data_IF_303486375238
#
_entry.id   IF_303486375238
#
_cell.length_a   1.000
_cell.length_b   1.000
_cell.length_c   1.000
_cell.angle_alpha   90.00
_cell.angle_beta   90.00
_cell.angle_gamma   90.00
#
_symmetry.space_group_name_H-M   'P 1'
#
loop_
_entity.id
_entity.type
_entity.pdbx_description
1 polymer ?
#
# COMPACT_ATOMS: atom_id res chain seq x y z
N UNK A 1 3.55 1.01 -34.80
CA UNK A 1 5.11 -0.53 -34.97
C UNK A 1 4.44 -1.25 -34.32
N UNK A 2 4.38 -2.49 -35.18
CA UNK A 2 4.47 -3.75 -34.80
C UNK A 2 4.94 -4.64 -33.85
N UNK A 3 4.84 -5.49 -33.19
CA UNK A 3 5.48 -5.95 -31.81
C UNK A 3 6.89 -6.97 -32.06
N UNK A 4 7.73 -6.18 -32.95
CA UNK A 4 8.78 -7.46 -33.52
C UNK A 4 9.55 -7.47 -31.92
N UNK A 5 9.80 -8.52 -31.63
CA UNK A 5 10.47 -9.46 -30.55
C UNK A 5 9.92 -9.30 -29.05
N UNK A 6 8.56 -9.26 -29.23
CA UNK A 6 8.01 -9.23 -27.82
C UNK A 6 7.18 -10.86 -28.15
N UNK A 7 7.68 -11.48 -26.59
CA UNK A 7 7.21 -12.84 -26.34
C UNK A 7 5.05 -12.85 -26.14
N UNK A 8 4.87 -14.40 -26.28
CA UNK A 8 3.29 -14.19 -26.58
C UNK A 8 2.60 -13.73 -25.43
N UNK A 9 3.29 -13.56 -23.99
CA UNK A 9 2.14 -12.60 -23.24
C UNK A 9 2.55 -11.26 -22.83
N UNK A 10 3.56 -10.90 -23.60
CA UNK A 10 3.90 -9.12 -24.10
C UNK A 10 3.06 -9.23 -25.29
N UNK A 11 2.64 -9.99 -26.20
CA UNK A 11 1.91 -9.38 -27.28
C UNK A 11 0.15 -9.47 -27.03
N UNK A 12 0.20 -10.39 -26.25
CA UNK A 12 -1.53 -10.47 -25.39
C UNK A 12 -1.42 -8.79 -24.66
N UNK A 13 -0.55 -8.64 -23.57
CA UNK A 13 -0.78 -7.49 -23.01
C UNK A 13 -0.74 -5.77 -24.42
N UNK A 14 0.11 -6.04 -24.80
CA UNK A 14 0.24 -4.83 -25.87
C UNK A 14 -1.15 -4.97 -26.92
N UNK A 15 -1.89 -5.82 -27.07
CA UNK A 15 -3.03 -5.47 -27.72
C UNK A 15 -4.47 -5.31 -27.00
N UNK A 16 -4.06 -5.99 -25.63
CA UNK A 16 -5.13 -5.68 -24.40
C UNK A 16 -4.96 -4.50 -24.19
N UNK A 17 -4.31 -3.71 -24.06
CA UNK A 17 -3.84 -2.05 -23.35
C UNK A 17 -4.99 -0.99 -23.94
N UNK A 18 -4.64 -1.00 -25.61
CA UNK A 18 -5.43 0.11 -25.51
C UNK A 18 -7.28 0.12 -25.56
N UNK A 19 -7.87 -1.09 -25.50
CA UNK A 19 -8.82 -1.28 -25.35
C UNK A 19 -9.01 -1.82 -23.62
N UNK A 20 -8.11 -1.28 -22.66
CA UNK A 20 -8.22 -1.90 -21.40
C UNK A 20 -8.72 -2.93 -20.88
N UNK A 21 -8.48 -4.34 -21.83
CA UNK A 21 -8.43 -5.31 -21.00
C UNK A 21 -7.81 -5.95 -20.34
N UNK A 22 -8.05 -6.91 -19.61
CA UNK A 22 -7.52 -7.66 -18.45
C UNK A 22 -6.54 -8.74 -18.97
N UNK A 23 -5.47 -8.91 -19.13
CA UNK A 23 -4.90 -10.28 -19.36
C UNK A 23 -4.28 -10.59 -17.77
N UNK A 24 -5.03 -12.16 -17.58
CA UNK A 24 -4.34 -13.00 -16.99
C UNK A 24 -3.74 -14.33 -17.38
N UNK A 25 -2.43 -14.41 -16.68
CA UNK A 25 -1.56 -15.18 -17.34
C UNK A 25 -1.07 -16.03 -16.19
N UNK A 26 -2.33 -15.89 -15.09
CA UNK A 26 -2.23 -16.84 -14.11
C UNK A 26 -3.22 -18.70 -14.37
N UNK A 27 -3.72 -17.92 -15.61
CA UNK A 27 -4.07 -19.41 -16.43
C UNK A 27 -3.12 -20.40 -17.01
N UNK A 28 -2.70 -19.87 -17.70
CA UNK A 28 -1.31 -20.42 -18.81
C UNK A 28 -0.17 -21.34 -17.92
N UNK A 29 -0.07 -20.81 -16.52
CA UNK A 29 0.63 -21.46 -15.35
C UNK A 29 -0.08 -23.41 -14.98
N UNK A 30 -1.44 -23.48 -15.11
CA UNK A 30 -2.09 -24.62 -14.94
C UNK A 30 -1.73 -25.60 -15.94
N UNK A 31 -1.54 -25.29 -17.09
CA UNK A 31 -1.33 -26.61 -18.04
C UNK A 31 -0.12 -27.21 -18.32
N UNK A 32 0.57 -26.97 -17.47
CA UNK A 32 2.57 -27.56 -17.97
C UNK A 32 3.20 -25.77 -18.25
N UNK A 33 3.85 -25.52 -17.13
CA UNK A 33 4.41 -24.07 -17.34
C UNK A 33 5.89 -24.36 -17.95
N UNK A 34 6.04 -23.31 -19.23
CA UNK A 34 6.76 -22.95 -19.48
C UNK A 34 7.33 -21.33 -18.64
N UNK A 35 8.37 -21.40 -18.17
CA UNK A 35 8.65 -20.13 -17.35
C UNK A 35 8.16 -18.69 -18.14
N UNK A 36 8.57 -18.92 -19.49
CA UNK A 36 8.49 -17.57 -20.34
C UNK A 36 6.96 -17.43 -20.04
N UNK A 37 5.88 -18.01 -19.99
CA UNK A 37 4.52 -18.03 -20.20
C UNK A 37 3.85 -16.86 -19.56
N UNK A 38 4.53 -16.96 -18.37
CA UNK A 38 4.06 -15.36 -17.44
C UNK A 38 5.12 -14.38 -17.44
N UNK A 39 5.97 -14.33 -17.86
CA UNK A 39 7.02 -12.90 -17.95
C UNK A 39 6.88 -12.50 -19.06
N UNK A 40 6.82 -10.94 -17.90
CA UNK A 40 6.50 -9.89 -19.27
C UNK A 40 7.67 -8.89 -18.46
N UNK A 41 8.33 -8.60 -19.93
CA UNK A 41 9.79 -7.24 -19.27
C UNK A 41 8.64 -5.59 -18.66
N UNK A 42 9.61 -5.71 -17.73
CA UNK A 42 9.36 -4.00 -17.08
C UNK A 42 9.20 -3.29 -18.48
N UNK A 43 10.45 -2.94 -19.51
CA UNK A 43 10.56 -2.11 -20.86
C UNK A 43 8.80 -2.41 -21.66
N UNK A 44 8.07 -3.10 -21.77
CA UNK A 44 7.09 -3.26 -22.71
C UNK A 44 6.04 -2.92 -21.55
N UNK A 45 6.00 -2.69 -19.98
CA UNK A 45 4.76 -1.85 -19.53
C UNK A 45 5.24 -0.66 -19.08
N UNK A 46 6.49 -0.18 -19.31
CA UNK A 46 7.05 1.06 -19.56
C UNK A 46 6.55 1.56 -21.02
N UNK A 47 6.85 1.06 -22.02
CA UNK A 47 6.36 1.71 -23.17
C UNK A 47 5.19 1.83 -23.16
N UNK A 48 4.17 0.94 -22.71
CA UNK A 48 2.46 1.33 -22.91
C UNK A 48 1.71 2.69 -22.22
N UNK A 49 2.50 1.96 -20.93
CA UNK A 49 2.22 3.27 -19.76
C UNK A 49 2.75 4.68 -20.45
N UNK A 50 4.04 5.42 -21.08
CA UNK A 50 4.05 5.99 -22.17
C UNK A 50 3.48 6.39 -23.37
N UNK A 51 2.73 5.46 -23.94
CA UNK A 51 2.00 6.11 -24.92
C UNK A 51 2.25 5.68 -26.39
N UNK A 52 2.87 4.55 -26.09
CA UNK A 52 3.55 3.85 -27.80
C UNK A 52 2.23 2.97 -28.04
N UNK A 53 0.90 2.85 -27.61
CA UNK A 53 0.26 2.40 -28.39
C UNK A 53 -1.08 3.33 -28.39
N UNK A 54 -1.80 3.61 -29.53
CA UNK A 54 -2.74 4.27 -29.64
C UNK A 54 -3.76 4.17 -29.06
N UNK A 55 -4.72 5.06 -28.86
CA UNK A 55 -6.26 4.51 -27.77
C UNK A 55 -6.96 4.40 -29.21
N UNK A 56 -7.92 3.56 -28.73
CA UNK A 56 -8.99 2.93 -29.08
C UNK A 56 -10.58 3.52 -29.32
N UNK A 57 -11.15 4.41 -30.18
CA UNK A 57 -12.07 5.02 -30.01
C UNK A 57 -13.09 3.86 -29.11
N UNK A 58 -13.79 4.66 -28.23
CA UNK A 58 -14.38 4.35 -27.37
C UNK A 58 -14.50 3.56 -25.97
N UNK A 59 -12.63 3.53 -26.16
CA UNK A 59 -12.60 2.55 -24.67
C UNK A 59 -11.50 3.51 -23.90
N UNK A 60 -11.24 3.17 -22.95
CA UNK A 60 -10.41 4.01 -21.88
C UNK A 60 -8.69 2.91 -21.81
N UNK A 61 -7.75 3.08 -22.50
CA UNK A 61 -6.76 2.30 -22.40
C UNK A 61 -5.65 2.28 -20.74
N UNK A 62 -5.91 1.19 -20.31
CA UNK A 62 -5.40 0.90 -18.84
C UNK A 62 -4.36 -0.30 -19.24
N UNK A 63 -3.63 -0.64 -18.37
CA UNK A 63 -2.74 -1.68 -17.62
C UNK A 63 -3.81 -2.61 -16.57
N UNK A 64 -3.51 -3.64 -17.37
CA UNK A 64 -4.32 -4.58 -16.00
C UNK A 64 -4.02 -5.91 -16.70
N UNK A 65 -3.11 -6.44 -15.80
CA UNK A 65 -2.15 -8.02 -15.94
C UNK A 65 -1.90 -8.45 -14.50
N UNK A 66 -2.37 -9.49 -14.50
CA UNK A 66 -2.59 -10.78 -13.78
C UNK A 66 -1.56 -12.20 -13.82
N UNK A 67 -0.84 -12.29 -12.79
CA UNK A 67 -0.31 -13.44 -12.71
C UNK A 67 1.02 -13.62 -13.34
N UNK A 68 1.67 -12.32 -13.84
CA UNK A 68 2.90 -12.21 -14.43
C UNK A 68 4.03 -12.34 -13.07
N UNK A 69 4.98 -12.86 -13.65
CA UNK A 69 6.49 -12.08 -13.63
C UNK A 69 7.12 -11.08 -14.31
N UNK A 70 7.49 -10.33 -13.87
CA UNK A 70 7.99 -8.85 -14.15
C UNK A 70 9.60 -8.67 -13.93
N UNK A 71 10.15 -8.99 -15.51
CA UNK A 71 11.76 -8.99 -15.30
C UNK A 71 11.82 -7.53 -15.58
N UNK A 72 13.36 -7.64 -15.36
CA UNK A 72 13.60 -6.21 -14.77
C UNK A 72 13.02 -5.19 -13.88
N UNK A 73 13.95 -3.93 -14.29
CA UNK A 73 13.13 -2.75 -13.51
C UNK A 73 11.55 -2.04 -14.02
N UNK A 74 10.76 -1.46 -13.37
CA UNK A 74 10.07 -0.89 -13.71
C UNK A 74 10.08 0.46 -13.16
N UNK A 75 10.29 1.14 -14.18
CA UNK A 75 10.92 2.57 -13.70
C UNK A 75 9.92 3.55 -14.39
N UNK A 76 8.90 4.43 -14.20
CA UNK A 76 8.42 5.43 -14.31
C UNK A 76 8.26 6.76 -13.55
N UNK A 77 9.94 6.97 -12.85
CA UNK A 77 10.30 8.40 -11.76
C UNK A 77 10.16 9.65 -13.03
N UNK A 78 9.81 10.47 -12.89
CA UNK A 78 9.25 11.52 -12.89
C UNK A 78 7.63 11.92 -14.47
N UNK A 79 7.41 10.72 -14.64
CA UNK A 79 6.30 10.44 -15.99
C UNK A 79 5.41 10.98 -15.36
N UNK A 80 4.27 11.80 -16.20
CA UNK A 80 3.16 11.44 -16.23
C UNK A 80 2.28 9.99 -17.11
N UNK A 81 1.59 9.34 -16.23
CA UNK A 81 0.98 8.28 -16.71
C UNK A 81 -0.72 8.38 -16.48
N UNK A 82 -1.46 8.75 -17.54
CA UNK A 82 -2.74 9.33 -17.80
C UNK A 82 -3.41 7.84 -18.44
N UNK A 83 -3.10 6.65 -17.39
CA UNK A 83 -3.50 5.34 -17.30
C UNK A 83 -3.69 4.62 -16.15
N UNK A 84 -4.37 3.98 -15.82
CA UNK A 84 -5.12 3.18 -14.22
C UNK A 84 -3.55 1.84 -14.65
N UNK A 85 -3.23 1.59 -13.21
CA UNK A 85 -2.04 0.80 -13.44
C UNK A 85 -2.64 -0.23 -12.33
N UNK A 86 -2.94 -1.41 -13.35
CA UNK A 86 -3.38 -2.37 -12.16
C UNK A 86 -2.58 -3.55 -12.56
N UNK A 87 -1.99 -4.25 -11.36
CA UNK A 87 -1.42 -5.36 -11.65
C UNK A 87 -1.04 -6.13 -10.52
N UNK A 88 -2.60 -7.37 -10.28
CA UNK A 88 -2.71 -8.12 -8.74
C UNK A 88 -1.91 -9.23 -8.74
N UNK A 89 -1.73 -9.90 -8.33
CA UNK A 89 -1.15 -11.65 -8.50
C UNK A 89 0.06 -11.69 -8.74
N UNK A 90 1.42 -10.36 -9.34
CA UNK A 90 2.30 -10.50 -9.89
C UNK A 90 3.03 -10.57 -8.78
N UNK A 91 4.49 -11.13 -9.39
CA UNK A 91 5.39 -11.24 -8.85
C UNK A 91 6.63 -10.57 -9.42
N UNK A 92 7.86 -9.32 -8.79
CA UNK A 92 8.43 -8.53 -9.38
C UNK A 92 9.96 -9.06 -9.20
N UNK A 93 10.86 -9.12 -10.07
CA UNK A 93 12.08 -9.12 -9.96
C UNK A 93 12.79 -7.97 -9.47
N UNK A 94 12.66 -6.94 -9.73
CA UNK A 94 13.27 -6.12 -8.82
C UNK A 94 12.05 -4.54 -8.17
N UNK A 95 12.26 -3.84 -7.33
CA UNK A 95 11.64 -2.93 -6.81
C UNK A 95 11.38 -1.65 -8.08
N UNK A 96 9.79 -1.76 -7.76
CA UNK A 96 9.78 -0.61 -8.63
C UNK A 96 9.69 0.79 -8.53
N UNK A 97 9.66 2.05 -9.26
CA UNK A 97 10.26 3.02 -8.85
C UNK A 97 8.91 3.68 -9.89
N UNK A 98 7.96 4.84 -9.30
CA UNK A 98 7.43 5.63 -9.33
C UNK A 98 7.74 7.03 -8.57
N UNK A 99 8.80 7.34 -8.14
CA UNK A 99 9.50 8.79 -7.40
C UNK A 99 8.84 9.80 -8.34
N UNK A 100 7.95 10.52 -8.24
CA UNK A 100 8.03 11.74 -9.01
C UNK A 100 6.55 11.25 -9.95
N UNK A 101 6.24 10.42 -9.95
CA UNK A 101 5.48 10.03 -11.18
C UNK A 101 3.68 10.57 -11.00
N UNK A 102 3.22 10.64 -11.99
CA UNK A 102 1.46 10.62 -11.53
C UNK A 102 0.79 9.89 -12.57
N UNK A 103 -0.21 8.96 -11.90
CA UNK A 103 -0.96 8.14 -12.53
C UNK A 103 -2.36 8.26 -11.72
N UNK A 104 -3.47 7.59 -12.83
CA UNK A 104 -4.76 7.21 -11.85
C UNK A 104 -4.97 6.66 -10.98
N UNK A 105 -4.71 5.46 -10.80
CA UNK A 105 -4.64 4.63 -9.66
C UNK A 105 -3.52 3.70 -9.80
N UNK A 106 -3.00 2.94 -8.64
CA UNK A 106 -2.02 2.13 -8.16
C UNK A 106 -3.13 1.10 -7.46
N UNK A 107 -3.19 -0.67 -8.30
CA UNK A 107 -3.69 -1.72 -7.96
C UNK A 107 -2.29 -2.77 -7.92
N UNK A 108 -1.85 -3.06 -6.92
CA UNK A 108 -1.11 -4.42 -6.64
C UNK A 108 -1.68 -5.16 -5.75
N UNK A 109 -3.01 -5.58 -5.89
CA UNK A 109 -3.34 -6.37 -4.45
C UNK A 109 -2.45 -7.58 -4.92
N UNK A 110 -2.37 -8.64 -4.00
CA UNK A 110 -1.75 -10.54 -3.98
C UNK A 110 -0.16 -9.70 -4.55
N UNK A 111 0.10 -9.40 -4.97
CA UNK A 111 1.94 -8.93 -5.42
C UNK A 111 2.68 -9.42 -4.56
N UNK A 112 3.64 -10.04 -4.72
CA UNK A 112 4.96 -9.78 -4.26
C UNK A 112 6.38 -9.02 -4.99
N UNK A 113 6.55 -8.23 -4.41
CA UNK A 113 8.05 -7.09 -4.99
C UNK A 113 8.84 -7.09 -3.79
N UNK A 114 10.01 -6.78 -4.15
CA UNK A 114 11.33 -6.62 -2.88
C UNK A 114 10.79 -5.36 -2.26
N UNK A 115 10.56 -4.40 -3.03
CA UNK A 115 10.18 -3.12 -2.55
C UNK A 115 9.55 -2.33 -3.16
N UNK A 116 8.95 -0.62 -3.22
CA UNK A 116 8.14 -0.49 -3.98
C UNK A 116 8.64 1.97 -3.09
N UNK A 117 8.62 2.43 -4.60
CA UNK A 117 8.91 3.87 -4.50
C UNK A 117 8.04 4.61 -5.22
N UNK A 118 7.63 5.31 -4.07
CA UNK A 118 6.41 5.91 -4.70
C UNK A 118 6.41 7.58 -3.97
N UNK A 119 7.90 8.25 -3.66
CA UNK A 119 8.68 9.37 -3.24
C UNK A 119 7.51 10.08 -4.46
N UNK A 120 7.15 11.27 -3.80
CA UNK A 120 7.12 12.48 -4.48
C UNK A 120 5.34 11.88 -5.29
N UNK A 121 5.20 11.15 -5.22
CA UNK A 121 4.37 10.51 -6.43
C UNK A 121 2.84 11.24 -6.02
N UNK A 122 2.33 11.18 -7.25
CA UNK A 122 0.48 11.69 -7.19
C UNK A 122 -0.23 10.62 -8.13
N UNK A 123 -1.02 10.18 -6.73
CA UNK A 123 -2.30 8.80 -7.25
C UNK A 123 -3.50 9.40 -7.58
N UNK A 124 -3.99 10.14 -8.61
CA UNK A 124 -5.28 10.72 -8.60
C UNK A 124 -6.39 9.99 -7.96
N UNK A 125 -6.69 8.70 -7.80
CA UNK A 125 -7.93 7.72 -7.12
C UNK A 125 -7.08 6.74 -6.08
N UNK A 126 -7.13 5.43 -5.95
CA UNK A 126 -6.76 4.41 -4.80
C UNK A 126 -5.38 4.38 -5.20
N UNK A 127 -4.78 3.90 -4.51
CA UNK A 127 -3.49 3.42 -3.97
C UNK A 127 -3.96 1.99 -3.39
N UNK A 128 -3.78 1.08 -3.87
CA UNK A 128 -3.93 -0.50 -3.48
C UNK A 128 -3.12 -0.88 -3.24
N UNK A 129 -2.02 -1.55 -2.18
CA UNK A 129 -1.05 -2.55 -2.26
C UNK A 129 -1.57 -3.52 -1.09
N UNK A 130 -3.00 -3.89 -0.61
CA UNK A 130 -3.39 -4.67 -0.48
C UNK A 130 -2.88 -6.11 -0.61
N UNK A 131 -2.53 -7.28 0.56
CA UNK A 131 -1.92 -8.31 0.84
C UNK A 131 -1.11 -8.48 0.13
N UNK A 132 -0.17 -7.34 -0.21
CA UNK A 132 1.35 -7.57 -0.79
C UNK A 132 2.41 -8.00 0.11
N UNK A 133 3.36 -8.71 -0.41
CA UNK A 133 5.06 -8.88 0.31
C UNK A 133 5.84 -8.20 -0.20
N UNK A 134 6.82 -6.69 1.22
CA UNK A 134 8.18 -6.92 0.20
C UNK A 134 8.78 -6.94 1.58
N UNK A 135 10.00 -7.05 1.29
CA UNK A 135 11.42 -7.30 1.91
C UNK A 135 12.33 -6.43 2.43
N UNK A 136 11.73 -5.16 1.75
CA UNK A 136 12.42 -4.14 1.65
C UNK A 136 11.75 -2.75 2.34
N UNK A 137 11.72 -1.40 2.05
CA UNK A 137 10.91 -0.48 2.46
C UNK A 137 9.59 -0.31 1.28
N UNK A 138 8.93 -0.27 2.18
CA UNK A 138 7.63 0.87 1.24
C UNK A 138 8.01 2.31 1.10
N UNK A 139 7.65 2.73 -0.11
CA UNK A 139 8.15 4.52 0.13
C UNK A 139 6.90 4.73 -0.14
N UNK A 140 6.48 5.77 0.41
CA UNK A 140 5.39 6.56 0.24
C UNK A 140 5.66 8.22 1.21
N UNK A 141 6.56 8.46 1.23
CA UNK A 141 7.19 10.17 1.43
C UNK A 141 7.15 11.18 0.41
N UNK A 142 5.99 12.13 1.22
CA UNK A 142 5.52 13.22 0.22
C UNK A 142 4.78 12.33 -1.20
N UNK A 143 4.05 11.20 -0.81
CA UNK A 143 2.87 11.07 -1.85
C UNK A 143 1.81 11.42 -1.61
N UNK A 144 1.06 11.89 -2.63
CA UNK A 144 -0.39 12.02 -2.06
C UNK A 144 -1.33 11.54 -3.07
N UNK A 145 -2.04 11.25 -2.41
CA UNK A 145 -3.46 9.80 -2.86
C UNK A 145 -4.83 10.64 -3.20
N UNK A 146 -5.16 11.09 -3.74
CA UNK A 146 -6.89 11.67 -3.61
C UNK A 146 -7.89 10.94 -3.65
N UNK A 147 -7.37 9.71 -3.23
CA UNK A 147 -8.60 8.42 -2.97
C UNK A 147 -8.04 7.69 -1.54
N UNK A 148 -8.30 6.59 -1.02
CA UNK A 148 -7.45 5.58 0.00
C UNK A 148 -6.58 5.12 -0.27
N UNK A 149 -5.42 5.04 0.50
CA UNK A 149 -4.14 4.46 0.70
C UNK A 149 -4.67 2.82 1.67
N UNK A 150 -4.79 2.14 0.63
CA UNK A 150 -5.06 0.53 1.12
C UNK A 150 -4.05 -0.30 1.38
N UNK A 151 -3.35 -0.70 2.60
CA UNK A 151 -2.27 -1.37 2.73
C UNK A 151 -2.81 -2.55 4.05
N UNK A 152 -4.37 -3.27 3.65
CA UNK A 152 -4.87 -4.32 4.26
C UNK A 152 -3.97 -5.30 3.64
N UNK A 153 -3.62 -6.37 4.94
CA UNK A 153 -3.24 -7.37 4.92
C UNK A 153 -1.43 -7.87 4.45
N UNK A 154 -0.84 -6.52 4.15
CA UNK A 154 0.11 -6.20 3.86
C UNK A 154 1.50 -6.85 5.13
N UNK A 155 2.28 -8.51 4.20
CA UNK A 155 3.95 -8.23 5.31
C UNK A 155 4.62 -7.55 4.61
N UNK A 156 5.47 -6.68 5.43
CA UNK A 156 6.12 -5.45 4.91
C UNK A 156 7.56 -6.17 6.22
N UNK A 157 8.70 -5.60 5.23
CA UNK A 157 10.09 -5.78 6.42
C UNK A 157 11.00 -4.37 5.73
N UNK A 158 11.82 -3.62 6.53
CA UNK A 158 12.47 -2.99 6.03
C UNK A 158 13.53 -2.13 7.86
N UNK A 159 14.42 -1.34 7.44
CA UNK A 159 14.70 -0.71 8.18
C UNK A 159 15.00 0.59 7.53
N UNK A 160 13.48 1.42 7.62
CA UNK A 160 12.36 1.30 8.14
C UNK A 160 11.48 0.60 7.05
N UNK A 161 10.35 0.31 7.45
CA UNK A 161 9.54 -1.00 6.69
C UNK A 161 8.85 -0.24 5.93
N UNK A 162 8.06 0.70 6.41
CA UNK A 162 7.22 1.86 5.66
C UNK A 162 7.68 3.54 5.85
N UNK A 163 7.66 4.32 5.33
CA UNK A 163 7.96 5.27 5.18
C UNK A 163 7.19 5.99 4.48
N UNK A 164 5.84 7.01 5.36
CA UNK A 164 4.76 7.46 5.19
C UNK A 164 4.91 9.25 5.63
N UNK A 165 6.26 9.69 5.51
CA UNK A 165 6.04 11.03 5.88
C UNK A 165 6.00 12.13 5.18
N UNK A 166 5.01 12.59 5.51
CA UNK A 166 4.37 13.84 4.60
C UNK A 166 3.52 13.38 3.86
N UNK A 167 2.87 12.24 3.61
CA UNK A 167 2.32 11.44 3.24
C UNK A 167 0.85 11.98 3.00
N UNK A 168 0.18 12.52 2.01
CA UNK A 168 -1.50 12.91 1.96
C UNK A 168 -2.36 11.79 1.65
N UNK A 169 -3.32 11.46 1.99
CA UNK A 169 -4.43 10.41 1.95
C UNK A 169 -5.33 11.02 1.95
N UNK A 170 -6.26 11.91 0.76
CA UNK A 170 -7.61 13.24 1.24
C UNK A 170 -8.50 12.00 1.69
N UNK A 171 -9.03 10.56 1.43
CA UNK A 171 -9.88 9.70 2.13
C UNK A 171 -9.05 8.48 3.57
N UNK A 172 -9.02 7.54 3.22
CA UNK A 172 -8.77 6.41 4.11
C UNK A 172 -7.10 6.25 3.88
N UNK A 173 -6.41 6.14 5.02
CA UNK A 173 -5.64 4.76 5.40
C UNK A 173 -5.84 3.62 6.06
N UNK A 174 -5.92 2.31 5.27
CA UNK A 174 -6.43 1.15 5.50
C UNK A 174 -5.28 0.58 5.72
N UNK A 175 -4.64 0.05 6.99
CA UNK A 175 -3.30 -1.30 6.83
C UNK A 175 -3.80 -1.99 8.30
N UNK A 176 -5.30 -2.67 7.91
CA UNK A 176 -5.62 -4.06 8.85
C UNK A 176 -4.89 -5.09 8.39
N UNK A 177 -4.95 -6.10 9.42
CA UNK A 177 -4.66 -7.22 9.52
C UNK A 177 -2.95 -7.47 9.24
N UNK A 178 -2.29 -6.08 9.05
CA UNK A 178 -1.28 -6.15 8.81
C UNK A 178 0.15 -7.03 9.60
N UNK A 179 1.40 -7.24 9.17
CA UNK A 179 2.50 -7.60 9.46
C UNK A 179 3.39 -6.92 8.98
N UNK A 180 4.01 -5.72 9.71
CA UNK A 180 4.86 -4.89 9.69
C UNK A 180 6.30 -4.95 10.55
N UNK A 181 7.65 -5.55 10.08
CA UNK A 181 9.01 -6.08 10.43
C UNK A 181 9.65 -4.42 10.35
N UNK A 182 10.18 -3.60 11.60
CA UNK A 182 10.50 -2.88 11.11
C UNK A 182 9.72 -0.99 11.40
N UNK A 183 10.40 0.09 11.30
CA UNK A 183 9.86 0.96 11.48
C UNK A 183 8.50 1.79 10.72
N UNK A 184 7.56 2.10 11.39
CA UNK A 184 6.41 2.62 10.79
C UNK A 184 6.91 4.19 11.03
N UNK A 185 7.20 4.92 9.74
CA UNK A 185 7.36 6.47 9.98
C UNK A 185 5.87 7.45 9.40
N UNK A 186 5.16 8.32 9.97
CA UNK A 186 4.18 9.28 9.01
C UNK A 186 4.66 10.08 9.70
N UNK A 187 5.30 10.78 10.21
CA UNK A 187 5.86 12.42 9.96
C UNK A 187 4.82 13.59 9.44
N UNK A 188 4.10 13.65 10.24
CA UNK A 188 3.54 15.14 9.18
C UNK A 188 2.45 14.59 8.42
N UNK A 189 2.19 13.40 8.27
CA UNK A 189 1.30 13.16 7.47
C UNK A 189 -0.04 13.53 7.83
N UNK A 190 -1.18 13.04 6.67
CA UNK A 190 -2.44 13.86 6.53
C UNK A 190 -3.21 13.11 5.99
N UNK A 191 -4.23 12.12 7.12
CA UNK A 191 -5.08 11.15 6.81
C UNK A 191 -6.45 11.72 6.68
N UNK A 192 -7.43 12.50 5.63
CA UNK A 192 -8.45 13.14 5.26
C UNK A 192 -9.73 12.59 6.15
N UNK A 193 -9.70 11.09 5.93
CA UNK A 193 -11.12 10.21 6.66
C UNK A 193 -10.16 9.55 7.66
N UNK A 194 -10.35 8.20 7.80
CA UNK A 194 -9.84 7.70 9.08
C UNK A 194 -8.56 6.51 8.82
N UNK A 195 -7.72 6.61 9.74
CA UNK A 195 -6.55 5.62 10.21
C UNK A 195 -7.19 4.43 10.29
N UNK A 196 -7.10 3.59 9.90
CA UNK A 196 -7.19 2.20 10.56
C UNK A 196 -5.78 1.20 10.64
N UNK A 197 -5.34 1.01 11.94
CA UNK A 197 -4.56 -0.22 11.92
C UNK A 197 -4.96 -1.11 12.80
N UNK A 198 -6.53 -1.86 12.59
CA UNK A 198 -7.31 -2.94 12.92
C UNK A 198 -6.04 -4.07 12.57
N UNK A 199 -5.82 -4.90 14.07
CA UNK A 199 -5.45 -6.47 13.79
C UNK A 199 -3.62 -6.21 13.42
N UNK A 200 -3.11 -4.81 12.96
CA UNK A 200 -2.26 -4.60 12.65
C UNK A 200 -0.89 -5.04 13.88
N UNK A 201 0.07 -5.85 12.79
CA UNK A 201 1.49 -6.08 14.19
C UNK A 201 2.48 -5.64 13.09
N UNK A 202 2.68 -4.45 14.38
CA UNK A 202 4.36 -3.90 14.37
C UNK A 202 5.27 -3.91 14.77
N UNK A 203 6.40 -4.35 14.72
CA UNK A 203 7.36 -5.75 15.33
C UNK A 203 8.72 -4.64 14.80
N UNK A 204 9.46 -4.03 16.14
CA UNK A 204 10.47 -3.25 15.85
C UNK A 204 11.22 -3.20 17.13
N UNK A 205 12.06 -4.29 17.39
CA UNK A 205 12.49 -5.28 18.50
C UNK A 205 13.78 -3.87 19.25
N UNK A 206 13.76 -3.11 20.10
CA UNK A 206 14.72 -1.94 20.89
C UNK A 206 14.49 -0.89 20.30
N UNK A 207 13.49 -0.68 19.22
CA UNK A 207 13.04 0.94 18.74
C UNK A 207 11.56 1.11 18.60
N UNK A 208 11.38 2.18 18.16
CA UNK A 208 10.08 3.09 17.83
C UNK A 208 9.10 2.30 17.12
N UNK A 209 8.00 1.75 17.09
CA UNK A 209 7.75 1.04 16.37
C UNK A 209 6.64 1.65 15.36
N UNK A 210 6.04 2.82 15.70
CA UNK A 210 5.48 3.74 14.86
C UNK A 210 5.37 5.06 15.10
N UNK A 211 6.30 6.29 14.50
CA UNK A 211 6.49 7.49 14.70
C UNK A 211 5.77 7.97 13.60
N UNK A 212 4.58 9.03 14.49
CA UNK A 212 3.35 9.43 13.81
C UNK A 212 3.73 11.32 14.13
N UNK A 213 5.03 11.89 14.35
CA UNK A 213 5.33 13.19 15.29
C UNK A 213 4.46 14.00 13.82
N UNK A 214 3.40 14.70 14.66
CA UNK A 214 2.72 16.03 13.44
C UNK A 214 1.83 14.94 12.58
N UNK A 215 1.00 13.69 12.68
CA UNK A 215 0.33 13.50 11.97
C UNK A 215 -1.25 13.76 12.30
N UNK A 216 -1.61 14.12 11.13
CA UNK A 216 -3.27 14.25 11.08
C UNK A 216 -4.47 13.07 10.77
N UNK A 217 -5.27 13.29 11.13
CA UNK A 217 -6.39 12.32 10.74
C UNK A 217 -7.68 12.98 11.06
N UNK A 218 -8.47 13.43 9.91
CA UNK A 218 -9.77 14.34 10.05
C UNK A 218 -11.07 13.41 10.25
N UNK A 219 -10.88 11.96 9.90
CA UNK A 219 -11.69 11.00 10.42
C UNK A 219 -11.55 10.07 11.87
N UNK A 220 -11.38 9.31 12.12
CA UNK A 220 -11.67 8.20 13.68
C UNK A 220 -9.75 7.46 13.33
N UNK A 221 -9.59 7.00 14.36
CA UNK A 221 -8.23 6.70 14.36
C UNK A 221 -8.51 5.45 15.09
N UNK A 222 -8.36 3.97 14.40
CA UNK A 222 -8.56 2.67 14.96
C UNK A 222 -7.77 2.15 15.00
N UNK A 223 -6.98 1.48 16.49
CA UNK A 223 -6.21 0.86 16.20
C UNK A 223 -6.40 -0.23 17.83
N UNK A 224 -6.43 -1.41 17.32
CA UNK A 224 -6.96 -2.85 18.37
C UNK A 224 -6.87 -3.73 17.55
N UNK A 225 -7.04 -4.83 18.75
CA UNK A 225 -6.98 -6.36 17.70
C UNK A 225 -8.84 -6.24 17.62
N UNK A 226 -9.03 -6.74 16.79
CA UNK A 226 -10.72 -7.59 17.09
C UNK A 226 -10.70 -8.82 17.95
N UNK A 227 -10.79 -9.02 19.07
CA UNK A 227 -10.87 -9.84 20.08
C UNK A 227 -11.39 -10.50 18.85
N UNK A 228 -10.89 -11.95 18.65
CA UNK A 228 -11.81 -13.18 18.10
C UNK A 228 -11.55 -13.61 19.74
N UNK A 229 -12.66 -13.92 20.13
CA UNK A 229 -13.38 -14.19 21.62
C UNK A 229 -12.24 -15.17 22.19
N UNK A 230 -11.87 -15.38 23.75
CA UNK A 230 -12.24 -14.15 24.12
C UNK A 230 -10.67 -14.62 25.09
N UNK A 231 -10.18 -13.91 25.65
CA UNK A 231 -10.47 -12.89 27.21
C UNK A 231 -9.08 -12.11 27.54
N UNK A 232 -8.96 -11.36 26.56
CA UNK A 232 -8.19 -10.27 27.12
C UNK A 232 -8.40 -8.45 26.59
N UNK A 233 -9.00 -7.87 27.74
CA UNK A 233 -9.46 -6.67 27.81
C UNK A 233 -8.13 -5.63 27.38
N UNK A 234 -7.89 -4.43 26.41
CA UNK A 234 -7.38 -3.24 26.49
C UNK A 234 -7.77 -1.96 26.64
N UNK A 235 -6.94 -1.11 27.45
CA UNK A 235 -7.82 -0.25 27.95
C UNK A 235 -7.51 0.92 27.28
N UNK A 236 -7.51 1.96 26.01
CA UNK A 236 -7.19 3.30 25.94
C UNK A 236 -8.07 4.64 26.40
N UNK A 237 -7.17 5.43 27.05
CA UNK A 237 -7.98 6.86 27.16
C UNK A 237 -7.25 7.64 26.38
N UNK A 238 -8.24 8.41 25.60
CA UNK A 238 -7.66 9.50 24.74
C UNK A 238 -8.72 10.30 24.62
N UNK A 239 -8.55 12.11 24.84
CA UNK A 239 -9.34 12.70 25.08
C UNK A 239 -9.80 12.90 23.35
N UNK A 240 -11.03 12.82 23.08
CA UNK A 240 -12.00 13.00 22.02
C UNK A 240 -12.79 14.78 22.52
N UNK A 241 -12.13 16.13 22.14
CA UNK A 241 -12.93 16.78 22.24
C UNK A 241 -13.96 17.21 22.27
N UNK A 242 -15.30 16.57 23.37
CA UNK A 242 -16.82 16.73 23.11
C UNK A 242 -16.59 17.72 24.74
N UNK A 243 -16.85 18.66 24.74
CA UNK A 243 -16.94 19.49 26.40
C UNK A 243 -18.67 19.49 26.49
N UNK A 244 -19.83 18.67 26.32
CA UNK A 244 -21.04 18.50 26.61
C UNK A 244 -21.10 17.34 27.42
N UNK A 245 -20.66 16.26 27.74
CA UNK A 245 -21.13 14.93 28.94
C UNK A 245 -20.69 14.47 30.23
N UNK A 246 -21.22 14.77 31.00
CA UNK A 246 -21.24 14.25 32.14
C UNK A 246 -21.98 13.02 32.47
N UNK A 247 -21.48 11.78 33.37
CA UNK A 247 -22.02 10.56 33.46
C UNK A 247 -20.96 10.23 34.87
N UNK A 248 -21.57 9.52 35.82
CA UNK A 248 -21.02 9.43 37.57
C UNK A 248 -20.04 8.18 37.71
N UNK A 249 -18.82 8.44 38.96
CA UNK A 249 -18.11 7.35 39.45
C UNK A 249 -19.08 6.26 39.46
N UNK A 250 -17.84 5.13 40.14
CA UNK A 250 -18.04 3.97 40.31
C UNK A 250 -16.77 3.14 40.83
N UNK A 251 -16.64 2.28 41.81
CA UNK A 251 -15.06 2.45 43.20
C UNK A 251 -13.82 1.65 42.24
N UNK A 252 -13.25 1.70 43.06
CA UNK A 252 -11.83 1.26 42.89
C UNK A 252 -11.24 0.06 43.01
N UNK A 253 -10.63 -0.84 42.40
CA UNK A 253 -10.06 -1.73 42.45
C UNK A 253 -8.21 -1.97 42.53
N UNK A 254 -7.13 -2.74 43.16
CA UNK A 254 -6.08 -2.35 43.35
C UNK A 254 -5.38 -3.74 42.60
N UNK A 255 -3.94 -2.77 42.32
CA UNK A 255 -3.28 -3.14 40.49
C UNK A 255 -2.04 -4.25 41.25
N UNK A 256 -2.32 -5.69 40.31
CA UNK A 256 -0.82 -6.25 40.30
C UNK A 256 0.34 -5.56 40.16
N UNK A 257 1.43 -5.94 40.89
CA UNK A 257 3.12 -5.94 40.91
C UNK A 257 4.16 -6.30 39.72
N UNK A 258 4.47 -5.74 38.92
CA UNK A 258 5.39 -6.00 38.10
C UNK A 258 5.76 -5.18 37.19
N UNK A 259 7.35 -4.44 37.09
CA UNK A 259 7.67 -3.60 36.39
C UNK A 259 7.88 -3.83 34.83
N UNK A 260 6.73 -2.45 33.89
CA UNK A 260 7.23 -2.50 33.05
C UNK A 260 6.48 -0.94 32.60
N UNK A 261 7.51 -0.18 31.62
CA UNK A 261 7.32 1.52 31.44
C UNK A 261 5.68 2.03 31.63
N UNK A 262 6.02 2.13 32.78
CA UNK A 262 4.52 3.36 33.21
C UNK A 262 4.65 4.95 32.20
N UNK A 263 4.10 5.07 31.63
CA UNK A 263 3.48 6.58 31.53
C UNK A 263 2.73 7.16 32.21
N UNK A 264 3.46 7.91 33.49
CA UNK A 264 2.68 8.59 34.51
C UNK A 264 2.15 10.01 34.03
N UNK A 265 0.71 10.63 34.55
CA UNK A 265 0.03 11.73 34.37
C UNK A 265 0.67 13.09 34.83
N UNK A 266 1.82 14.19 34.10
CA UNK A 266 1.79 14.95 34.61
C UNK A 266 0.67 16.03 34.96
N UNK A 267 0.19 16.23 35.91
CA UNK A 267 -0.96 17.33 36.22
C UNK A 267 -0.29 18.76 36.62
N UNK A 268 -1.44 19.31 35.41
CA UNK A 268 -1.34 21.28 35.72
C UNK A 268 0.33 21.85 35.51
#
# INVERSE_FOLDING_TARGET
MSGRGLSESEQLLWDAFPPGRLVDLSRRARGAPQASDTVVRAEIITRLLLGEREPVPGHVPALRLQGATVAGLLDLSGCDVPHAVVMTNCDFEREPRLEAASTKLIDLTHSKLPGLDLRDARVDGLFRFAHCRSARPLRLTRTRVSGTADLTGVCLGGTPALQADSLVAERDFLCRDAVVSGEVLMWSAQIGGTLVLENTRIINPGGVTLNGDGLVVGGGFFAGTTPQAPDHRLHSRWLVDDPRRQLPAGPEVPPPQGDYGVITRASR
#
